data_IF_820269764911
#
_entry.id   IF_820269764911
#
_cell.length_a   1.000
_cell.length_b   1.000
_cell.length_c   1.000
_cell.angle_alpha   90.00
_cell.angle_beta   90.00
_cell.angle_gamma   90.00
#
_symmetry.space_group_name_H-M   'P 1'
#
loop_
_entity.id
_entity.type
_entity.pdbx_description
1 polymer ?
#
# COMPACT_ATOMS: atom_id res chain seq x y z
N UNK A 1 13.51 -11.27 -12.87
CA UNK A 1 13.97 -10.61 -13.61
C UNK A 1 15.34 -9.49 -13.50
N UNK A 2 16.59 -9.58 -13.09
CA UNK A 2 16.94 -9.27 -12.22
C UNK A 2 18.11 -8.27 -13.07
N UNK A 3 18.02 -6.38 -12.93
CA UNK A 3 19.06 -5.50 -13.31
C UNK A 3 19.99 -4.96 -12.51
N UNK A 4 21.12 -4.59 -13.08
CA UNK A 4 22.41 -4.59 -12.56
C UNK A 4 22.00 -3.03 -12.46
N UNK A 5 22.37 -2.41 -11.33
CA UNK A 5 23.09 -0.12 -11.49
C UNK A 5 24.15 -0.65 -10.74
N UNK A 6 25.04 0.82 -11.34
CA UNK A 6 25.85 0.84 -10.09
C UNK A 6 25.37 2.21 -8.90
N UNK A 7 25.61 2.48 -8.03
CA UNK A 7 25.30 3.33 -7.59
C UNK A 7 26.74 4.70 -7.40
N UNK A 8 26.38 5.96 -7.85
CA UNK A 8 26.64 7.09 -8.22
C UNK A 8 26.78 8.29 -7.06
N UNK A 9 27.72 8.69 -6.53
CA UNK A 9 27.05 9.89 -5.20
C UNK A 9 26.00 9.41 -4.36
N UNK A 10 26.28 8.39 -4.12
CA UNK A 10 24.79 7.72 -3.07
C UNK A 10 23.58 7.75 -3.34
N UNK A 11 23.55 7.86 -5.06
CA UNK A 11 22.11 7.21 -5.51
C UNK A 11 22.31 6.25 -6.56
N UNK A 12 20.82 5.63 -6.72
CA UNK A 12 20.44 4.91 -7.65
C UNK A 12 19.34 5.32 -8.80
N UNK A 13 19.71 5.09 -9.98
CA UNK A 13 18.53 5.43 -10.57
C UNK A 13 17.59 4.18 -10.88
N UNK A 14 16.20 4.13 -10.93
CA UNK A 14 15.28 2.94 -10.30
C UNK A 14 15.29 2.75 -12.20
N UNK A 15 15.00 2.03 -12.40
CA UNK A 15 14.86 1.52 -13.80
C UNK A 15 13.95 1.79 -14.73
N UNK A 16 13.41 2.24 -15.52
CA UNK A 16 12.05 2.64 -16.19
C UNK A 16 11.04 1.14 -16.08
N UNK A 17 11.61 -0.22 -16.21
CA UNK A 17 10.53 -1.14 -16.27
C UNK A 17 9.84 -1.24 -14.67
N UNK A 18 10.54 -1.10 -13.59
CA UNK A 18 10.35 -1.06 -12.52
C UNK A 18 9.69 0.29 -12.18
N UNK A 19 9.77 1.34 -12.68
CA UNK A 19 8.71 2.25 -12.15
C UNK A 19 7.34 1.98 -13.22
N UNK A 20 7.50 1.35 -14.43
CA UNK A 20 6.41 1.09 -15.00
C UNK A 20 5.52 -0.43 -13.97
N UNK A 21 6.22 -1.05 -13.81
CA UNK A 21 5.43 -2.19 -12.75
C UNK A 21 4.96 -1.97 -11.38
N UNK A 22 5.51 -0.81 -10.63
CA UNK A 22 5.28 -0.48 -9.50
C UNK A 22 4.36 0.84 -9.72
N UNK A 23 4.06 1.27 -10.86
CA UNK A 23 2.91 2.51 -11.23
C UNK A 23 3.82 3.92 -10.32
N UNK A 24 4.84 3.75 -10.93
CA UNK A 24 5.57 5.19 -9.92
C UNK A 24 5.45 5.92 -11.21
N UNK A 25 5.16 7.34 -10.43
CA UNK A 25 4.79 8.68 -11.23
C UNK A 25 6.18 9.37 -10.45
N UNK A 26 6.14 10.58 -11.57
CA UNK A 26 7.39 11.75 -11.00
C UNK A 26 6.30 12.31 -10.11
N UNK A 27 7.16 12.94 -8.23
CA UNK A 27 6.94 13.11 -7.97
C UNK A 27 5.84 12.21 -6.59
N UNK A 28 5.87 10.97 -7.10
CA UNK A 28 5.45 9.89 -5.60
C UNK A 28 6.57 9.63 -4.67
N UNK A 29 5.99 9.72 -3.67
CA UNK A 29 6.63 9.15 -2.41
C UNK A 29 6.76 7.81 -2.41
N UNK A 30 8.10 7.70 -2.27
CA UNK A 30 8.91 6.01 -2.14
C UNK A 30 9.29 5.77 -0.71
N UNK A 31 8.22 4.72 -0.28
CA UNK A 31 8.90 3.89 1.47
C UNK A 31 10.16 3.03 1.00
N UNK A 32 11.45 3.30 2.03
CA UNK A 32 12.19 2.82 1.98
C UNK A 32 12.50 1.84 3.38
N UNK A 33 12.89 0.56 3.07
CA UNK A 33 13.05 -0.15 4.26
C UNK A 33 13.92 -1.69 3.97
N UNK A 34 14.94 -1.36 5.39
CA UNK A 34 15.95 -2.26 5.24
C UNK A 34 15.26 -3.57 5.91
N UNK A 35 15.72 -4.86 5.20
CA UNK A 35 15.03 -6.00 6.05
C UNK A 35 16.13 -7.18 5.55
N UNK A 36 16.38 -7.78 6.42
CA UNK A 36 17.04 -9.44 5.70
C UNK A 36 18.51 -9.25 4.61
N UNK A 37 19.19 -7.88 5.07
CA UNK A 37 20.30 -7.71 3.93
C UNK A 37 19.82 -6.81 2.99
N UNK A 38 17.95 -6.87 2.21
CA UNK A 38 17.82 -6.17 1.30
C UNK A 38 17.22 -4.64 1.73
N UNK A 39 17.62 -3.87 0.58
CA UNK A 39 16.67 -2.98 0.25
C UNK A 39 15.59 -2.90 -0.18
N UNK A 40 14.55 -2.59 0.23
CA UNK A 40 12.68 -3.29 -0.35
C UNK A 40 12.71 -1.43 -0.34
N UNK A 41 12.17 -0.98 -1.74
CA UNK A 41 11.47 0.44 -2.02
C UNK A 41 9.46 0.16 -2.12
N UNK A 42 9.19 0.23 -1.83
CA UNK A 42 7.58 0.87 -1.91
C UNK A 42 6.55 1.59 -2.52
N UNK A 43 5.64 1.97 -2.99
CA UNK A 43 4.97 3.07 -3.16
C UNK A 43 3.75 3.12 -1.86
N UNK A 44 3.44 4.44 -1.24
CA UNK A 44 2.43 4.35 -0.47
C UNK A 44 0.72 3.45 -1.11
N UNK A 45 0.28 3.65 -2.16
CA UNK A 45 -0.48 2.80 -2.90
C UNK A 45 -0.72 1.37 -2.84
N UNK A 46 0.62 0.91 -3.05
CA UNK A 46 1.19 -0.69 -3.26
C UNK A 46 1.20 -0.98 -1.29
N UNK A 47 1.42 -0.53 -0.53
CA UNK A 47 1.44 -0.57 0.82
C UNK A 47 0.00 -0.68 1.35
N UNK A 48 -0.78 0.42 0.67
CA UNK A 48 -2.29 0.91 0.95
C UNK A 48 -3.06 -0.86 0.28
N UNK A 49 -2.61 -1.13 -0.73
CA UNK A 49 -3.62 -2.42 -1.99
C UNK A 49 -3.36 -3.50 -1.17
N UNK A 50 -1.79 -3.87 -0.65
CA UNK A 50 -1.69 -5.24 -0.27
C UNK A 50 -2.42 -4.71 1.59
N UNK A 51 -2.11 -3.96 1.95
CA UNK A 51 -3.21 -3.72 3.32
C UNK A 51 -4.84 -4.09 3.16
N UNK A 52 -5.19 -3.87 2.14
CA UNK A 52 -6.58 -4.10 2.02
C UNK A 52 -6.55 -5.37 1.38
N UNK A 53 -5.91 -6.01 0.61
CA UNK A 53 -5.74 -7.82 0.02
C UNK A 53 -5.66 -8.27 1.14
N UNK A 54 -5.09 -8.03 2.44
CA UNK A 54 -4.72 -8.86 3.58
C UNK A 54 -5.96 -8.67 4.53
N UNK A 55 -6.54 -7.73 4.99
CA UNK A 55 -7.88 -7.70 5.55
C UNK A 55 -9.11 -8.05 5.19
N UNK A 56 -9.36 -7.99 3.48
CA UNK A 56 -10.04 -8.78 2.99
C UNK A 56 -9.81 -10.22 2.75
N UNK A 57 -9.18 -11.21 2.90
CA UNK A 57 -9.13 -12.19 3.57
C UNK A 57 -9.87 -12.82 4.79
N UNK A 58 -9.82 -12.14 5.49
CA UNK A 58 -10.50 -12.01 6.56
C UNK A 58 -12.30 -11.26 6.84
N UNK A 59 -11.84 -10.77 5.64
CA UNK A 59 -13.90 -9.80 5.80
C UNK A 59 -14.64 -11.44 5.32
N UNK A 60 -15.98 -11.37 6.08
CA UNK A 60 -17.06 -12.39 5.57
C UNK A 60 -17.43 -12.13 3.81
N UNK A 61 -17.19 -13.47 2.92
CA UNK A 61 -17.96 -13.28 1.64
C UNK A 61 -19.11 -12.87 1.73
N UNK A 62 -19.63 -11.54 0.68
CA UNK A 62 -20.62 -11.31 0.35
C UNK A 62 -22.05 -10.57 1.94
N UNK A 63 -21.26 -10.23 2.69
CA UNK A 63 -21.35 -9.79 3.84
C UNK A 63 -21.55 -7.79 3.44
N UNK A 64 -22.73 -6.83 4.51
CA UNK A 64 -22.48 -5.93 4.05
C UNK A 64 -21.37 -5.11 4.72
N UNK A 65 -20.91 -3.90 4.80
CA UNK A 65 -19.91 -3.18 5.25
C UNK A 65 -19.96 -3.31 6.54
N UNK A 66 -19.07 -3.88 7.31
CA UNK A 66 -19.35 -3.79 8.80
C UNK A 66 -18.83 -2.24 8.84
N UNK A 67 -18.39 -1.58 8.43
CA UNK A 67 -18.24 0.29 8.62
C UNK A 67 -19.82 1.02 8.91
N UNK A 68 -20.22 0.42 7.64
CA UNK A 68 -21.54 1.14 7.24
C UNK A 68 -22.76 0.72 8.25
N UNK A 69 -22.33 -0.43 8.85
CA UNK A 69 -23.33 -1.54 9.85
C UNK A 69 -22.65 -0.61 10.99
N UNK A 70 -21.66 -0.19 11.78
CA UNK A 70 -21.06 0.36 12.80
C UNK A 70 -21.37 2.44 12.48
N UNK A 71 -21.68 2.62 11.56
CA UNK A 71 -21.99 4.08 11.19
C UNK A 71 -23.70 4.08 11.31
N UNK A 72 -24.15 3.20 10.90
CA UNK A 72 -25.88 3.02 11.07
C UNK A 72 -26.14 2.74 12.77
N UNK A 73 -25.17 2.01 13.38
CA UNK A 73 -26.24 2.12 14.72
C UNK A 73 -25.55 2.91 15.20
N UNK A 74 -24.24 3.75 15.48
CA UNK A 74 -23.98 5.13 16.11
C UNK A 74 -24.93 6.39 15.33
N UNK A 75 -25.64 6.46 14.66
CA UNK A 75 -26.42 7.35 14.04
C UNK A 75 -27.24 7.28 14.52
N UNK A 76 -28.24 5.76 14.62
CA UNK A 76 -29.33 5.23 15.38
C UNK A 76 -29.63 5.80 16.98
N UNK A 77 -27.99 5.44 17.83
CA UNK A 77 -28.08 5.61 19.37
C UNK A 77 -28.12 7.22 19.11
N UNK A 78 -27.46 8.21 18.87
CA UNK A 78 -27.49 9.50 18.89
C UNK A 78 -29.04 10.24 18.49
N UNK A 79 -29.90 9.93 17.46
CA UNK A 79 -31.00 10.01 17.37
C UNK A 79 -31.95 10.09 18.44
N UNK A 80 -31.74 8.41 19.52
CA UNK A 80 -31.92 8.31 20.79
C UNK A 80 -32.05 8.68 22.11
N UNK A 81 -30.58 9.55 22.10
CA UNK A 81 -30.54 10.54 23.37
C UNK A 81 -30.73 12.09 23.07
#
# INVERSE_FOLDING_TARGET
>A
MNIVSSLSNGRTVIPAIFRQQLSMQDGDQLIWSARDGELVVTTRHAQLARAQALFQSFAPQNSPSAADELIAERRAAADSE
#
